data_IF_636048763196
#
_entry.id   IF_636048763196
#
_cell.length_a   1.000
_cell.length_b   1.000
_cell.length_c   1.000
_cell.angle_alpha   90.00
_cell.angle_beta   90.00
_cell.angle_gamma   90.00
#
_symmetry.space_group_name_H-M   'P 1'
#
loop_
_entity.id
_entity.type
_entity.pdbx_description
1 polymer ?
#
# COMPACT_ATOMS: atom_id res chain seq x y z
N UNK A 1 -0.36 38.88 11.04
CA UNK A 1 -0.98 37.87 10.91
C UNK A 1 -2.19 37.43 9.96
N UNK A 2 -1.57 36.13 9.20
CA UNK A 2 -2.25 35.42 8.15
C UNK A 2 -3.97 34.71 8.44
N UNK A 3 -4.52 34.61 7.21
CA UNK A 3 -5.99 33.74 7.40
C UNK A 3 -4.81 32.44 8.04
N UNK A 4 -6.87 32.19 9.03
CA UNK A 4 -6.53 31.20 9.80
C UNK A 4 -6.36 29.75 8.42
N UNK A 5 -5.77 28.75 9.40
CA UNK A 5 -6.16 27.39 8.74
C UNK A 5 -7.36 26.70 8.98
N UNK A 6 -7.67 26.18 7.94
CA UNK A 6 -9.31 25.26 7.79
C UNK A 6 -9.45 24.49 8.78
N UNK A 7 -8.53 23.81 9.64
CA UNK A 7 -7.96 22.29 10.26
C UNK A 7 -7.92 22.89 11.53
N UNK A 8 -8.37 22.45 12.47
CA UNK A 8 -8.02 22.87 13.82
C UNK A 8 -6.56 21.55 14.09
N UNK A 9 -6.00 21.80 15.13
CA UNK A 9 -4.40 21.10 15.87
C UNK A 9 -5.32 19.57 16.00
N UNK A 10 -6.19 19.44 16.78
CA UNK A 10 -7.26 18.55 17.06
C UNK A 10 -7.45 17.80 15.54
N UNK A 11 -8.03 18.32 14.41
CA UNK A 11 -8.56 17.97 13.20
C UNK A 11 -7.11 17.02 12.64
N UNK A 12 -5.82 17.81 12.75
CA UNK A 12 -4.46 17.40 12.27
C UNK A 12 -4.31 16.34 12.71
N UNK A 13 -4.53 15.96 14.38
CA UNK A 13 -3.77 15.17 14.62
C UNK A 13 -4.73 13.96 14.16
N UNK A 14 -5.73 13.81 14.05
CA UNK A 14 -7.00 12.97 13.16
C UNK A 14 -7.08 12.53 11.79
N UNK A 15 -6.70 13.45 10.99
CA UNK A 15 -6.45 13.65 9.76
C UNK A 15 -4.69 13.08 9.87
N UNK A 16 -3.83 13.00 10.40
CA UNK A 16 -2.32 11.88 10.61
C UNK A 16 -2.49 10.93 10.29
N UNK A 17 -3.96 10.53 11.83
CA UNK A 17 -3.69 9.46 12.16
C UNK A 17 -4.95 8.24 11.74
N UNK A 18 -5.27 8.88 10.54
CA UNK A 18 -6.48 8.91 9.55
C UNK A 18 -5.87 8.50 7.94
N UNK A 19 -4.69 8.68 7.58
CA UNK A 19 -3.93 8.50 6.65
C UNK A 19 -2.23 7.51 6.93
N UNK A 20 -1.77 7.69 7.98
CA UNK A 20 -0.54 7.79 7.82
C UNK A 20 -0.11 6.13 7.37
N UNK A 21 0.76 5.45 6.97
CA UNK A 21 0.71 3.98 6.87
C UNK A 21 -0.65 3.51 5.93
N UNK A 22 -1.21 4.31 5.17
CA UNK A 22 -2.48 3.68 4.79
C UNK A 22 -2.38 4.00 2.97
N UNK A 23 -3.16 3.04 2.46
CA UNK A 23 -3.61 3.09 1.26
C UNK A 23 -4.92 3.48 0.56
N UNK A 24 -5.61 3.59 -0.59
CA UNK A 24 -6.79 3.45 -0.84
C UNK A 24 -8.00 5.19 -0.60
N UNK A 25 -6.98 5.80 0.01
CA UNK A 25 -7.52 6.92 0.31
C UNK A 25 -7.23 8.03 -0.24
N UNK A 26 -8.59 8.76 -1.11
CA UNK A 26 -8.20 9.83 -1.82
C UNK A 26 -8.84 11.02 -0.70
N UNK A 27 -7.88 12.48 -1.57
CA UNK A 27 -7.84 13.24 -0.70
C UNK A 27 -9.24 14.31 -1.11
N UNK A 28 -10.40 13.35 -2.04
CA UNK A 28 -11.99 14.25 -1.68
C UNK A 28 -12.22 13.36 -1.06
N UNK A 29 -12.15 11.93 -0.63
CA UNK A 29 -12.76 11.22 0.56
C UNK A 29 -12.59 12.26 1.79
N UNK A 30 -10.99 12.23 2.15
CA UNK A 30 -10.93 13.21 3.06
C UNK A 30 -11.32 14.26 3.08
N UNK A 31 -11.06 15.27 2.19
CA UNK A 31 -12.10 16.40 2.64
C UNK A 31 -13.54 16.27 2.62
N UNK A 32 -14.73 15.52 2.59
CA UNK A 32 -15.68 15.22 3.04
C UNK A 32 -15.77 14.65 3.99
N UNK A 33 -14.86 13.78 4.66
CA UNK A 33 -14.86 13.46 6.23
C UNK A 33 -14.07 14.86 7.09
N UNK A 34 -13.84 15.71 6.93
CA UNK A 34 -13.01 17.21 7.76
C UNK A 34 -13.59 18.57 7.38
N UNK A 35 -14.92 18.32 6.08
CA UNK A 35 -15.78 18.96 5.82
C UNK A 35 -14.78 20.30 5.19
N UNK A 36 -14.02 20.06 4.67
CA UNK A 36 -13.21 20.98 3.87
C UNK A 36 -12.43 20.47 2.08
N UNK A 37 -12.92 21.43 2.02
CA UNK A 37 -12.27 21.25 0.15
C UNK A 37 -10.90 20.32 0.57
N UNK A 38 -10.59 19.40 -0.81
CA UNK A 38 -9.54 18.24 -1.13
C UNK A 38 -8.14 19.36 -1.15
N UNK A 39 -8.46 20.33 -1.51
CA UNK A 39 -7.19 21.18 -2.10
C UNK A 39 -6.92 21.68 -0.44
N UNK A 40 -7.39 21.88 0.55
CA UNK A 40 -6.96 22.14 2.34
C UNK A 40 -6.60 20.58 2.67
N UNK A 41 -7.02 19.67 2.30
CA UNK A 41 -5.74 18.57 2.82
C UNK A 41 -4.73 18.47 2.15
N UNK A 42 -4.54 18.45 1.03
CA UNK A 42 -3.57 18.40 0.27
C UNK A 42 -2.24 19.82 0.71
N UNK A 43 -2.80 20.98 1.40
CA UNK A 43 -2.16 21.69 1.44
C UNK A 43 -1.32 21.35 3.24
N UNK A 44 -2.34 20.97 3.94
CA UNK A 44 -2.27 20.83 5.14
C UNK A 44 -1.10 19.61 5.26
N UNK A 45 -1.53 18.63 4.74
CA UNK A 45 -0.41 17.45 4.14
C UNK A 45 1.09 18.01 4.55
N UNK A 46 1.24 19.06 3.23
CA UNK A 46 2.30 19.47 2.88
C UNK A 46 3.06 20.59 3.99
N UNK A 47 2.28 21.42 4.35
CA UNK A 47 2.95 22.73 5.32
C UNK A 47 2.91 22.39 6.82
N UNK A 48 2.37 21.26 7.49
CA UNK A 48 1.85 21.36 8.69
C UNK A 48 2.09 19.40 8.73
N UNK A 49 2.54 18.99 8.11
CA UNK A 49 3.25 17.26 8.66
C UNK A 49 4.48 17.13 7.99
N UNK A 50 4.54 15.94 8.12
CA UNK A 50 5.51 14.93 7.66
C UNK A 50 4.83 13.71 6.45
N UNK A 51 3.92 13.91 6.53
CA UNK A 51 3.10 13.12 5.59
C UNK A 51 3.34 13.06 4.41
N UNK A 52 3.59 12.39 3.29
CA UNK A 52 3.86 12.13 2.16
C UNK A 52 3.51 11.10 1.28
N UNK A 53 2.67 11.32 0.25
CA UNK A 53 2.24 10.37 -0.74
C UNK A 53 3.01 9.61 -1.56
N UNK A 54 3.11 8.30 -1.36
CA UNK A 54 4.34 7.53 -1.75
C UNK A 54 3.58 6.33 -3.11
N UNK A 55 4.00 5.73 -4.14
CA UNK A 55 3.77 4.93 -4.73
C UNK A 55 4.29 3.46 -4.11
N UNK A 56 3.21 2.82 -4.46
CA UNK A 56 3.66 1.14 -3.98
C UNK A 56 4.33 1.00 -5.35
N UNK A 57 5.26 -0.25 -4.08
CA UNK A 57 6.42 -0.97 -5.04
C UNK A 57 6.22 -2.04 -5.97
N UNK A 58 6.85 -2.55 -7.04
CA UNK A 58 6.21 -4.28 -7.00
C UNK A 58 6.99 -4.90 -6.09
N UNK A 59 6.32 -5.96 -5.77
CA UNK A 59 6.67 -6.81 -4.81
C UNK A 59 8.02 -7.47 -5.17
N UNK A 60 8.81 -7.49 -4.16
CA UNK A 60 10.45 -7.77 -4.54
C UNK A 60 10.74 -9.00 -5.23
N UNK A 61 11.25 -9.24 -6.09
CA UNK A 61 12.14 -10.13 -6.57
C UNK A 61 12.61 -11.46 -5.82
N UNK A 62 12.55 -12.50 -5.50
CA UNK A 62 12.87 -13.61 -4.72
C UNK A 62 14.82 -13.64 -4.61
N UNK A 63 15.10 -12.40 -3.88
CA UNK A 63 16.38 -11.66 -3.96
C UNK A 63 16.96 -12.18 -2.97
N UNK A 64 16.38 -13.23 -1.74
CA UNK A 64 16.75 -14.55 -0.33
C UNK A 64 17.58 -15.68 -1.25
N UNK A 65 18.83 -15.83 -0.65
CA UNK A 65 18.98 -17.63 -1.22
C UNK A 65 18.14 -18.39 0.08
N UNK A 66 17.36 -18.23 1.05
CA UNK A 66 16.53 -18.80 1.43
C UNK A 66 14.89 -19.42 0.70
N UNK A 67 14.60 -18.01 0.14
CA UNK A 67 13.66 -17.78 -1.27
C UNK A 67 14.29 -18.81 -2.33
N UNK A 68 14.92 -18.74 -3.00
CA UNK A 68 15.94 -20.04 -3.88
C UNK A 68 16.26 -20.97 -3.63
N UNK A 69 16.60 -21.26 -2.53
CA UNK A 69 16.41 -22.38 -1.84
C UNK A 69 15.36 -23.61 -1.76
N UNK A 70 14.15 -22.65 -1.38
CA UNK A 70 12.74 -23.15 -0.98
C UNK A 70 12.20 -23.35 -2.90
N UNK A 71 12.27 -22.28 -3.41
CA UNK A 71 11.85 -22.78 -5.10
C UNK A 71 12.61 -24.15 -5.80
N UNK A 72 14.06 -24.10 -5.23
CA UNK A 72 14.48 -25.19 -5.74
C UNK A 72 14.09 -26.51 -5.70
N UNK A 73 13.93 -26.47 -3.77
CA UNK A 73 13.15 -27.63 -3.52
C UNK A 73 11.97 -27.95 -3.58
N UNK A 74 10.79 -27.34 -3.69
CA UNK A 74 9.80 -27.34 -4.53
C UNK A 74 9.74 -27.87 -5.68
N UNK A 75 10.57 -27.35 -7.00
CA UNK A 75 10.17 -27.39 -7.88
C UNK A 75 10.96 -29.04 -8.00
N UNK A 76 11.88 -28.93 -7.35
CA UNK A 76 12.38 -30.81 -7.55
C UNK A 76 11.48 -31.67 -7.33
N UNK A 77 10.46 -31.14 -6.16
CA UNK A 77 9.61 -32.35 -5.74
C UNK A 77 8.51 -32.55 -6.64
N UNK A 78 8.16 -31.23 -7.60
CA UNK A 78 6.85 -31.37 -8.48
C UNK A 78 7.74 -32.08 -9.71
N UNK A 79 8.59 -31.74 -10.44
CA UNK A 79 9.16 -32.73 -11.03
C UNK A 79 9.31 -34.15 -11.08
N UNK A 80 9.94 -34.36 -9.97
CA UNK A 80 9.70 -35.97 -9.40
C UNK A 80 8.43 -36.53 -9.41
N UNK A 81 7.20 -35.70 -8.87
CA UNK A 81 6.02 -36.15 -8.97
C UNK A 81 5.71 -35.99 -10.31
N UNK A 82 5.78 -35.47 -11.52
CA UNK A 82 5.34 -35.76 -12.83
C UNK A 82 6.22 -36.64 -13.10
N UNK A 83 7.12 -36.92 -13.25
CA UNK A 83 8.28 -38.40 -13.73
C UNK A 83 7.33 -39.75 -13.22
N UNK A 84 6.75 -39.84 -12.26
CA UNK A 84 5.74 -40.88 -11.64
C UNK A 84 4.88 -40.85 -12.26
N UNK A 85 4.35 -40.00 -13.63
CA UNK A 85 3.23 -40.06 -14.47
C UNK A 85 2.11 -39.54 -13.65
N UNK A 86 2.03 -38.19 -12.80
CA UNK A 86 1.11 -37.13 -12.42
C UNK A 86 0.89 -36.79 -13.45
N UNK A 87 -0.37 -36.14 -13.52
CA UNK A 87 -0.51 -34.95 -14.35
C UNK A 87 -0.50 -33.45 -13.12
N UNK A 88 -0.35 -32.81 -13.85
CA UNK A 88 -0.18 -31.02 -13.50
C UNK A 88 -1.49 -30.16 -14.13
N UNK A 89 -2.29 -30.00 -13.16
CA UNK A 89 -3.45 -28.95 -13.79
C UNK A 89 -2.90 -27.50 -13.27
N UNK A 90 -2.41 -26.49 -13.51
CA UNK A 90 -2.57 -25.39 -13.09
C UNK A 90 -3.63 -24.64 -13.53
N UNK A 91 -4.21 -23.46 -12.45
CA UNK A 91 -5.32 -22.42 -12.58
C UNK A 91 -4.28 -21.29 -12.24
N UNK A 92 -4.73 -19.99 -13.00
CA UNK A 92 -4.36 -18.66 -12.60
C UNK A 92 -5.64 -18.29 -12.12
N UNK A 93 -6.23 -18.84 -10.64
CA UNK A 93 -6.98 -17.91 -10.18
C UNK A 93 -6.99 -16.58 -9.81
N UNK A 94 -6.60 -15.55 -10.52
CA UNK A 94 -6.72 -14.03 -9.49
C UNK A 94 -8.03 -13.27 -9.01
N UNK A 95 -7.78 -13.67 -7.83
CA UNK A 95 -8.77 -13.40 -6.89
C UNK A 95 -8.61 -11.99 -6.75
N UNK A 96 -9.75 -11.06 -7.21
CA UNK A 96 -10.09 -9.85 -7.50
C UNK A 96 -10.32 -9.30 -5.56
N UNK A 97 -8.83 -8.60 -5.09
CA UNK A 97 -9.72 -7.81 -4.08
C UNK A 97 -9.36 -7.02 -4.08
N UNK A 98 -10.42 -6.11 -3.19
CA UNK A 98 -10.36 -4.66 -3.12
C UNK A 98 -9.01 -4.11 -2.13
N UNK A 99 -8.23 -4.74 -1.90
CA UNK A 99 -6.49 -4.27 -1.44
C UNK A 99 -5.59 -4.04 -2.20
N UNK A 100 -5.96 -4.18 -3.49
CA UNK A 100 -4.53 -4.78 -4.44
C UNK A 100 -4.53 -3.55 -4.87
N UNK A 101 -3.19 -3.24 -5.57
CA UNK A 101 -2.56 -2.02 -6.44
C UNK A 101 -3.31 -1.60 -7.92
N UNK A 102 -3.76 -3.20 -8.06
CA UNK A 102 -4.93 -3.15 -9.20
C UNK A 102 -6.15 -2.37 -9.02
N UNK A 103 -6.52 -1.87 -8.11
CA UNK A 103 -7.62 -0.90 -7.65
C UNK A 103 -7.00 0.42 -7.97
N UNK A 104 -8.37 1.60 -8.86
CA UNK A 104 -7.92 2.38 -8.75
C UNK A 104 -7.53 3.24 -7.49
N UNK A 105 -6.63 4.17 -7.02
CA UNK A 105 -6.39 4.57 -5.63
C UNK A 105 -5.88 3.89 -4.31
N UNK A 106 -5.25 2.70 -4.61
CA UNK A 106 -4.37 1.83 -3.99
C UNK A 106 -3.34 2.04 -4.25
N UNK A 107 -3.10 2.56 -5.76
CA UNK A 107 -1.43 2.32 -6.23
C UNK A 107 -0.36 3.20 -5.53
N UNK A 108 -0.93 4.32 -4.44
CA UNK A 108 0.06 4.92 -3.52
C UNK A 108 -0.36 5.23 -1.97
N UNK A 109 0.29 5.00 -0.95
CA UNK A 109 -0.26 5.05 0.41
C UNK A 109 0.56 6.33 0.81
N UNK A 110 -0.17 6.93 1.73
CA UNK A 110 0.51 8.18 2.62
C UNK A 110 1.62 7.42 4.03
N UNK A 111 2.52 8.13 4.14
CA UNK A 111 3.25 8.00 5.00
C UNK A 111 4.60 8.64 5.50
N UNK A 112 4.60 8.91 6.96
CA UNK A 112 5.66 9.80 7.16
C UNK A 112 7.57 9.29 7.22
N UNK A 113 7.58 7.60 7.24
CA UNK A 113 8.62 6.86 6.30
C UNK A 113 7.94 5.63 6.22
N UNK A 114 8.47 5.72 5.02
CA UNK A 114 8.33 4.48 4.04
C UNK A 114 8.73 2.65 4.81
N UNK A 115 10.30 3.14 5.59
CA UNK A 115 10.67 1.90 6.28
C UNK A 115 9.83 1.27 7.33
N UNK A 116 9.01 1.91 7.39
CA UNK A 116 7.93 1.91 8.96
C UNK A 116 6.97 1.72 8.22
N UNK A 117 6.26 1.34 7.10
CA UNK A 117 5.01 0.95 7.00
C UNK A 117 5.12 -0.71 6.40
N UNK A 118 4.21 -1.28 6.79
CA UNK A 118 4.48 -2.66 6.61
C UNK A 118 4.06 -3.14 5.07
N UNK A 119 4.76 -3.89 4.79
CA UNK A 119 5.03 -4.55 3.66
C UNK A 119 3.44 -4.50 2.70
N UNK A 120 2.70 -4.84 3.33
CA UNK A 120 1.06 -5.00 2.65
C UNK A 120 0.48 -3.30 2.06
N UNK A 121 1.41 -2.35 2.50
CA UNK A 121 0.65 -1.23 2.58
C UNK A 121 2.14 -0.27 1.56
N UNK A 122 3.12 -1.27 1.73
CA UNK A 122 4.42 -0.72 0.75
C UNK A 122 4.04 -1.29 -0.71
N UNK A 123 3.56 -2.47 -0.85
CA UNK A 123 4.10 -3.54 -2.15
C UNK A 123 2.74 -3.43 -2.60
#
# INVERSE_FOLDING_TARGET
>A
SGRPYKISDEQLDGLVKSVNNRCGLSQRKLGRRFWVHHSAISRTLRKRTSVVIRKRRKAPKMNSKDQENRARKNCGKMYRKLLSGCDVILDDEKYFKLSGNNVGGNASFYSTNPVTSSANIEF
#
